data_IF_300137619441
#
_entry.id   IF_300137619441
#
_cell.length_a   1.000
_cell.length_b   1.000
_cell.length_c   1.000
_cell.angle_alpha   90.00
_cell.angle_beta   90.00
_cell.angle_gamma   90.00
#
_symmetry.space_group_name_H-M   'P 1'
#
loop_
_entity.id
_entity.type
_entity.pdbx_description
1 polymer ?
#
# COMPACT_ATOMS: atom_id res chain seq x y z
N UNK A 1 16.88 19.42 -14.55
CA UNK A 1 15.96 20.05 -14.65
C UNK A 1 16.29 21.32 -15.01
N UNK A 2 15.95 22.20 -15.97
CA UNK A 2 16.45 24.07 -16.13
C UNK A 2 14.96 24.55 -16.16
N UNK A 3 15.19 25.52 -15.41
CA UNK A 3 13.95 27.33 -14.90
C UNK A 3 14.79 28.39 -15.79
N UNK A 4 14.01 28.39 -16.93
CA UNK A 4 14.34 29.92 -17.35
C UNK A 4 13.43 31.08 -16.95
N UNK A 5 13.52 31.83 -15.69
CA UNK A 5 12.81 32.64 -15.63
C UNK A 5 12.48 33.80 -16.59
N UNK A 6 13.24 34.09 -17.19
CA UNK A 6 12.98 35.57 -18.05
C UNK A 6 11.37 34.76 -19.55
N UNK A 7 11.98 33.88 -20.04
CA UNK A 7 11.02 32.98 -20.94
C UNK A 7 9.70 32.35 -19.94
N UNK A 8 9.73 32.09 -18.63
CA UNK A 8 9.05 31.60 -18.02
C UNK A 8 8.65 30.18 -18.20
N UNK A 9 9.78 29.32 -18.60
CA UNK A 9 9.53 28.21 -18.65
C UNK A 9 10.08 26.61 -18.06
N UNK A 10 10.06 25.75 -17.88
CA UNK A 10 10.30 24.80 -17.35
C UNK A 10 10.76 23.55 -18.29
N UNK A 11 11.98 23.33 -18.34
CA UNK A 11 12.42 21.92 -19.30
C UNK A 11 13.14 20.86 -18.44
N UNK A 12 12.53 19.90 -18.38
CA UNK A 12 13.05 18.16 -17.97
C UNK A 12 13.82 17.54 -18.61
N UNK A 13 14.91 17.38 -18.17
CA UNK A 13 15.95 16.29 -19.08
C UNK A 13 15.28 14.75 -19.60
N UNK A 14 15.85 14.59 -20.49
CA UNK A 14 15.08 13.27 -21.06
C UNK A 14 15.77 12.31 -20.36
N UNK A 15 15.20 11.51 -20.67
CA UNK A 15 15.30 10.04 -19.41
C UNK A 15 15.84 9.26 -20.67
N UNK A 16 17.32 8.43 -19.79
CA UNK A 16 17.98 7.79 -19.98
C UNK A 16 17.11 6.50 -21.14
N UNK A 17 16.32 5.66 -20.50
CA UNK A 17 15.88 5.25 -21.33
C UNK A 17 14.08 5.68 -21.26
N UNK A 18 13.79 5.30 -22.65
CA UNK A 18 11.88 5.89 -23.20
C UNK A 18 11.62 4.84 -21.99
N UNK A 19 10.78 5.99 -21.40
CA UNK A 19 9.33 5.28 -20.60
C UNK A 19 8.38 4.32 -21.46
N UNK A 20 8.33 3.24 -20.85
CA UNK A 20 7.32 2.19 -21.36
C UNK A 20 6.08 2.79 -21.34
N UNK A 21 5.65 3.53 -22.59
CA UNK A 21 4.20 4.39 -22.48
C UNK A 21 3.28 3.07 -22.76
N UNK A 22 1.95 2.93 -21.66
CA UNK A 22 1.01 2.27 -21.87
C UNK A 22 -0.04 2.83 -22.18
N UNK A 23 -0.93 2.25 -23.08
CA UNK A 23 -2.55 3.41 -23.63
C UNK A 23 -3.30 2.91 -22.33
N UNK A 24 -4.42 3.75 -22.72
CA UNK A 24 -5.24 4.01 -21.51
C UNK A 24 -6.40 3.03 -20.88
N UNK A 25 -6.33 1.75 -21.83
CA UNK A 25 -6.80 0.33 -21.91
C UNK A 25 -5.93 -0.41 -20.80
N UNK A 26 -4.31 -0.65 -21.40
CA UNK A 26 -3.79 -1.69 -20.84
C UNK A 26 -3.30 -0.37 -19.46
N UNK A 27 -3.25 0.36 -19.02
CA UNK A 27 -3.17 1.55 -17.96
C UNK A 27 -4.15 0.23 -17.04
N UNK A 28 -5.53 0.72 -17.31
CA UNK A 28 -6.93 0.29 -16.30
C UNK A 28 -6.55 -1.20 -16.70
N UNK A 29 -6.30 -1.87 -17.74
CA UNK A 29 -6.24 -3.61 -17.20
C UNK A 29 -5.26 -4.26 -16.40
N UNK A 30 -3.71 -3.15 -15.78
CA UNK A 30 -2.93 -3.37 -14.80
C UNK A 30 -3.39 -3.08 -13.57
N UNK A 31 -4.08 -2.09 -13.49
CA UNK A 31 -4.58 -1.41 -12.11
C UNK A 31 -5.70 -2.06 -11.51
N UNK A 32 -6.22 -2.74 -12.29
CA UNK A 32 -7.35 -3.64 -12.27
C UNK A 32 -6.48 -5.06 -11.64
N UNK A 33 -5.88 -5.36 -12.45
CA UNK A 33 -4.53 -6.96 -12.64
C UNK A 33 -4.39 -6.34 -10.61
N UNK A 34 -3.04 -5.36 -10.92
CA UNK A 34 -3.07 -5.54 -9.42
C UNK A 34 -3.93 -5.30 -7.97
N UNK A 35 -5.17 -4.30 -7.77
CA UNK A 35 -5.97 -4.48 -7.20
C UNK A 35 -6.68 -5.88 -6.92
N UNK A 36 -6.84 -6.60 -7.81
CA UNK A 36 -7.06 -8.23 -7.58
C UNK A 36 -6.28 -8.97 -6.91
N UNK A 37 -5.06 -9.20 -7.02
CA UNK A 37 -3.88 -9.59 -6.40
C UNK A 37 -3.63 -9.06 -5.08
N UNK A 38 -3.96 -7.63 -5.18
CA UNK A 38 -3.51 -7.26 -3.53
C UNK A 38 -5.39 -7.47 -2.67
N UNK A 39 -6.22 -7.24 -3.43
CA UNK A 39 -7.29 -8.00 -2.67
C UNK A 39 -6.59 -9.42 -2.18
N UNK A 40 -6.68 -10.40 -2.65
CA UNK A 40 -6.52 -11.73 -2.77
C UNK A 40 -5.43 -11.73 -1.85
N UNK A 41 -3.64 -10.87 -1.82
CA UNK A 41 -2.80 -10.62 -0.99
C UNK A 41 -3.25 -10.28 0.83
N UNK A 42 -4.08 -9.48 0.79
CA UNK A 42 -4.52 -8.63 1.73
C UNK A 42 -5.95 -9.71 2.43
N UNK A 43 -6.62 -10.88 1.83
CA UNK A 43 -7.23 -11.85 2.59
C UNK A 43 -6.22 -13.13 2.82
N UNK A 44 -4.93 -13.29 2.30
CA UNK A 44 -4.41 -14.42 2.46
C UNK A 44 -3.43 -14.27 3.91
N UNK A 45 -3.60 -12.77 4.26
CA UNK A 45 -2.69 -11.77 5.01
C UNK A 45 -3.63 -11.71 6.36
N UNK A 46 -4.58 -11.34 6.47
CA UNK A 46 -6.12 -11.44 6.46
C UNK A 46 -6.33 -13.06 7.39
N UNK A 47 -6.54 -14.06 6.52
CA UNK A 47 -6.81 -15.40 7.11
C UNK A 47 -4.98 -16.36 8.01
N UNK A 48 -4.14 -15.51 7.45
CA UNK A 48 -2.98 -15.48 8.40
C UNK A 48 -2.87 -15.07 9.81
N UNK A 49 -3.49 -14.12 9.59
CA UNK A 49 -3.94 -13.58 10.96
C UNK A 49 -5.66 -14.63 11.12
N UNK A 50 -5.21 -15.54 11.45
CA UNK A 50 -5.95 -16.20 12.18
C UNK A 50 -6.01 -15.98 13.41
N UNK A 51 -7.14 -15.67 13.49
CA UNK A 51 -7.91 -14.64 14.92
C UNK A 51 -7.34 -14.82 16.00
N UNK A 52 -6.01 -14.21 16.26
CA UNK A 52 -5.29 -14.74 17.89
C UNK A 52 -6.29 -14.76 18.63
N UNK A 53 -7.68 -14.16 18.71
CA UNK A 53 -8.60 -14.63 19.57
C UNK A 53 -9.19 -16.08 19.60
N UNK A 54 -8.92 -16.94 18.41
CA UNK A 54 -9.14 -17.79 18.58
C UNK A 54 -8.54 -19.14 18.62
N UNK A 55 -6.75 -18.58 18.98
CA UNK A 55 -6.28 -19.74 19.16
C UNK A 55 -6.33 -19.69 20.87
N UNK A 56 -5.97 -21.26 21.46
CA UNK A 56 -6.56 -22.11 22.39
C UNK A 56 -5.67 -21.30 23.89
N UNK A 57 -4.75 -20.81 23.52
CA UNK A 57 -3.78 -20.35 24.52
C UNK A 57 -4.11 -18.48 24.54
N UNK A 58 -5.38 -17.90 23.69
CA UNK A 58 -5.40 -16.20 23.93
C UNK A 58 -6.90 -16.78 24.53
N UNK A 59 -7.50 -17.37 24.01
CA UNK A 59 -8.84 -17.87 24.99
C UNK A 59 -8.75 -17.62 26.56
N UNK A 60 -7.50 -18.18 26.80
CA UNK A 60 -7.43 -18.78 28.09
C UNK A 60 -6.91 -17.76 29.07
N UNK A 61 -6.21 -16.75 28.48
CA UNK A 61 -5.98 -15.37 28.87
C UNK A 61 -6.80 -14.14 28.01
N UNK A 62 -7.81 -14.04 28.50
CA UNK A 62 -8.64 -12.49 27.67
C UNK A 62 -7.66 -11.29 28.52
N UNK A 63 -7.17 -11.35 29.66
CA UNK A 63 -6.96 -10.42 30.28
C UNK A 63 -5.37 -9.62 29.77
N UNK A 64 -4.91 -10.47 29.14
CA UNK A 64 -3.21 -10.17 28.86
C UNK A 64 -3.06 -9.84 27.10
N UNK A 65 -3.99 -9.68 26.66
CA UNK A 65 -4.28 -8.98 25.44
C UNK A 65 -5.75 -8.11 25.34
N UNK A 66 -5.67 -6.98 26.04
CA UNK A 66 -6.50 -5.89 26.04
C UNK A 66 -6.92 -5.50 25.01
N UNK A 67 -7.69 -5.57 23.92
CA UNK A 67 -7.94 -5.75 22.64
C UNK A 67 -7.84 -4.27 22.01
N UNK A 68 -6.02 -3.55 22.20
CA UNK A 68 -5.73 -2.77 21.08
C UNK A 68 -5.35 -1.91 22.32
N UNK A 69 -3.54 -2.10 22.02
CA UNK A 69 -3.02 -1.21 22.52
C UNK A 69 -2.65 0.46 22.23
N UNK A 70 -3.30 1.12 23.17
CA UNK A 70 -3.21 2.61 22.85
C UNK A 70 -2.30 3.31 22.46
N UNK A 71 -2.14 3.17 21.53
CA UNK A 71 -0.79 3.93 20.65
C UNK A 71 -0.36 5.65 20.99
N UNK A 72 -1.88 5.55 21.79
CA UNK A 72 -1.91 7.66 22.47
C UNK A 72 -0.77 7.58 23.56
N UNK A 73 0.11 8.75 23.21
CA UNK A 73 1.11 8.79 24.13
C UNK A 73 0.54 9.35 25.38
N UNK A 74 0.44 9.70 26.48
CA UNK A 74 -0.38 10.69 27.62
C UNK A 74 -0.34 12.17 27.25
N UNK A 75 -1.57 12.78 27.75
CA UNK A 75 -1.06 14.38 27.83
C UNK A 75 -0.31 15.20 28.58
#
# INVERSE_FOLDING_TARGET
>A
VHINCCAKTVVFPKPKEEPQLLNKKQVKESVKESAELFAVFASLKLESKVKVKDLPVVCEFPDVFPGEVSDVPPE
#
